data_IF_222828406933
#
_entry.id   IF_222828406933
#
_cell.length_a   1.000
_cell.length_b   1.000
_cell.length_c   1.000
_cell.angle_alpha   90.00
_cell.angle_beta   90.00
_cell.angle_gamma   90.00
#
_symmetry.space_group_name_H-M   'P 1'
#
loop_
_entity.id
_entity.type
_entity.pdbx_description
1 polymer ?
#
# COMPACT_ATOMS: atom_id res chain seq x y z
N UNK A 1 44.87 23.92 19.98
CA UNK A 1 43.88 22.65 19.73
C UNK A 1 42.44 23.42 20.28
N UNK A 2 42.05 23.00 19.54
CA UNK A 2 40.68 23.31 19.55
C UNK A 2 39.93 21.93 18.44
N UNK A 3 39.22 21.23 19.64
CA UNK A 3 38.77 20.24 19.25
C UNK A 3 37.10 20.22 18.05
N UNK A 4 37.49 19.27 17.07
CA UNK A 4 36.19 19.50 16.14
C UNK A 4 35.54 18.45 16.49
N UNK A 5 34.54 19.44 17.90
CA UNK A 5 33.28 18.21 17.65
C UNK A 5 32.61 18.72 17.19
N UNK A 6 32.43 17.76 16.34
CA UNK A 6 31.38 17.42 14.63
C UNK A 6 29.91 16.72 15.82
N UNK A 7 29.54 17.99 16.33
CA UNK A 7 28.10 17.61 16.73
C UNK A 7 27.43 17.17 15.60
N UNK A 8 27.81 16.09 15.18
CA UNK A 8 26.49 15.22 13.95
C UNK A 8 25.39 15.10 14.40
N UNK A 9 24.43 16.36 14.29
CA UNK A 9 23.11 16.33 14.37
C UNK A 9 22.26 15.77 13.22
N UNK A 10 21.58 14.03 13.90
CA UNK A 10 21.78 13.26 12.92
C UNK A 10 20.45 13.40 12.27
N UNK A 11 19.85 14.59 12.38
CA UNK A 11 18.33 14.20 11.35
C UNK A 11 18.12 15.13 11.19
N UNK A 12 17.50 15.19 9.64
CA UNK A 12 17.35 16.29 8.93
C UNK A 12 15.94 16.91 8.92
N UNK A 13 15.66 18.08 9.04
CA UNK A 13 14.34 18.77 8.61
C UNK A 13 13.32 17.96 7.79
N UNK A 14 12.08 17.46 7.57
CA UNK A 14 11.73 16.88 6.38
C UNK A 14 11.96 17.79 4.97
N UNK A 15 11.97 19.06 4.69
CA UNK A 15 11.84 19.80 3.40
C UNK A 15 13.41 19.71 3.30
N UNK A 16 14.00 18.96 4.03
CA UNK A 16 15.80 19.07 3.17
C UNK A 16 15.99 17.43 3.25
N UNK A 17 15.15 16.56 3.35
CA UNK A 17 15.46 14.51 3.83
C UNK A 17 15.55 14.10 2.57
N UNK A 18 16.78 13.64 2.76
CA UNK A 18 16.88 12.75 1.17
C UNK A 18 17.71 11.70 1.85
N UNK A 19 16.61 10.65 1.10
CA UNK A 19 17.09 8.95 1.64
C UNK A 19 19.23 8.34 1.45
N UNK A 20 19.69 9.35 0.63
CA UNK A 20 20.98 9.06 0.44
C UNK A 20 21.62 9.69 1.52
N UNK A 21 21.02 10.56 2.95
CA UNK A 21 21.65 11.00 4.15
C UNK A 21 20.78 10.51 4.79
N UNK A 22 20.70 9.56 5.00
CA UNK A 22 19.37 8.39 5.93
C UNK A 22 20.05 7.40 6.87
N UNK A 23 20.81 7.10 7.51
CA UNK A 23 21.43 6.10 7.92
C UNK A 23 20.99 4.80 8.79
N UNK A 24 20.31 4.16 8.94
CA UNK A 24 19.64 3.41 9.41
C UNK A 24 20.97 2.66 10.57
N UNK A 25 20.42 2.61 11.76
CA UNK A 25 21.13 2.38 12.98
C UNK A 25 20.18 1.60 13.88
N UNK A 26 18.50 1.19 13.42
CA UNK A 26 18.22 -0.02 14.27
C UNK A 26 17.11 -0.47 13.14
N UNK A 27 16.61 -1.62 12.95
CA UNK A 27 16.02 -2.35 11.91
C UNK A 27 15.24 -2.55 12.40
N UNK A 28 13.74 -3.05 13.19
CA UNK A 28 13.20 -3.90 13.61
C UNK A 28 11.70 -4.67 12.27
N UNK A 29 11.83 -5.94 12.14
CA UNK A 29 11.29 -6.49 11.23
C UNK A 29 9.63 -6.48 11.77
N UNK A 30 8.59 -5.75 11.42
CA UNK A 30 7.00 -6.16 11.44
C UNK A 30 6.41 -6.68 10.98
N UNK A 31 5.02 -7.00 11.92
CA UNK A 31 4.20 -8.19 11.08
C UNK A 31 2.78 -7.47 11.73
N UNK A 32 1.67 -7.87 11.49
CA UNK A 32 0.13 -8.10 12.17
C UNK A 32 0.58 -8.04 13.98
N UNK A 33 1.23 -9.32 14.16
CA UNK A 33 1.15 -9.88 15.52
C UNK A 33 2.14 -8.62 16.54
N UNK A 34 3.42 -7.61 15.89
CA UNK A 34 4.40 -7.04 16.86
C UNK A 34 4.08 -5.78 16.25
N UNK A 35 3.49 -4.97 15.11
CA UNK A 35 3.65 -3.83 14.72
C UNK A 35 2.97 -3.36 16.16
N UNK A 36 2.12 -3.31 16.53
CA UNK A 36 1.66 -2.74 17.61
C UNK A 36 2.68 -2.40 18.26
N UNK A 37 3.20 -3.01 19.06
CA UNK A 37 4.12 -3.63 20.23
C UNK A 37 5.73 -2.57 19.53
N UNK A 38 6.00 -3.51 18.86
CA UNK A 38 7.44 -2.50 18.06
C UNK A 38 7.31 -0.60 17.78
N UNK A 39 5.96 -0.30 17.50
CA UNK A 39 5.78 1.18 17.41
C UNK A 39 6.01 1.25 18.44
N UNK A 40 4.96 1.46 19.70
CA UNK A 40 5.08 1.49 20.92
C UNK A 40 6.65 1.62 21.63
N UNK A 41 7.05 0.87 21.36
CA UNK A 41 8.27 0.13 22.09
C UNK A 41 9.86 1.88 21.71
N UNK A 42 9.46 1.66 20.07
CA UNK A 42 10.28 2.19 19.83
C UNK A 42 10.24 4.09 19.17
N UNK A 43 9.05 4.56 19.38
CA UNK A 43 8.49 5.85 18.80
C UNK A 43 7.63 6.44 19.87
N UNK A 44 7.40 8.06 19.95
CA UNK A 44 7.08 8.78 21.14
C UNK A 44 5.77 9.04 20.55
N UNK A 45 4.82 8.59 21.40
CA UNK A 45 3.53 9.38 20.77
C UNK A 45 3.19 10.45 20.05
N UNK A 46 3.74 11.77 20.41
CA UNK A 46 4.28 12.61 19.68
C UNK A 46 4.88 12.55 18.55
N UNK A 47 5.55 11.60 18.24
CA UNK A 47 6.27 11.66 16.47
C UNK A 47 4.85 11.46 16.05
N UNK A 48 5.14 12.14 14.32
CA UNK A 48 4.28 11.92 13.36
C UNK A 48 4.81 11.05 12.41
N UNK A 49 3.86 10.34 11.94
CA UNK A 49 3.86 9.24 10.50
C UNK A 49 2.94 10.18 9.09
N UNK A 50 4.34 10.45 8.81
CA UNK A 50 4.26 11.36 7.14
C UNK A 50 3.91 10.51 5.87
N UNK A 51 3.65 10.52 5.23
CA UNK A 51 3.69 9.80 3.85
C UNK A 51 4.79 10.76 3.19
N UNK A 52 5.91 9.57 2.57
CA UNK A 52 6.92 10.28 1.71
C UNK A 52 5.94 11.11 0.26
N UNK A 53 5.68 10.20 -0.49
CA UNK A 53 5.22 10.59 -1.97
C UNK A 53 4.03 9.76 -2.03
N UNK A 54 3.41 10.50 -3.20
CA UNK A 54 2.09 10.22 -3.35
C UNK A 54 2.28 8.94 -4.43
N UNK A 55 3.38 8.74 -5.05
CA UNK A 55 3.95 8.06 -6.55
C UNK A 55 4.97 7.87 -6.59
N UNK A 56 5.55 6.69 -7.40
CA UNK A 56 6.99 6.10 -7.72
C UNK A 56 7.39 5.38 -6.10
N UNK A 57 8.38 5.28 -5.82
CA UNK A 57 9.81 4.46 -5.23
C UNK A 57 8.81 4.58 -3.74
N UNK A 58 9.16 5.80 -3.92
CA UNK A 58 8.63 6.85 -2.44
C UNK A 58 7.51 6.59 -1.47
N UNK A 59 6.59 6.19 -2.38
CA UNK A 59 5.21 6.24 -2.66
C UNK A 59 4.58 4.98 -1.09
N UNK A 60 5.45 4.23 -1.16
CA UNK A 60 5.53 2.53 0.12
C UNK A 60 5.89 3.35 1.37
N UNK A 61 6.67 4.36 1.36
CA UNK A 61 7.22 4.95 2.52
C UNK A 61 6.96 5.86 3.25
N UNK A 62 6.77 5.69 4.91
CA UNK A 62 6.11 6.90 5.85
C UNK A 62 7.67 7.19 6.78
N UNK A 63 7.70 8.63 6.22
CA UNK A 63 8.62 8.77 6.93
C UNK A 63 8.09 9.01 8.70
N UNK A 64 8.77 9.00 9.59
CA UNK A 64 8.78 9.00 10.94
C UNK A 64 9.51 10.46 11.48
N UNK A 65 8.62 11.65 11.81
CA UNK A 65 9.10 12.37 12.62
C UNK A 65 8.92 13.36 13.70
N UNK A 66 9.46 13.73 14.37
CA UNK A 66 10.24 14.10 15.59
C UNK A 66 8.86 15.69 15.97
N UNK A 67 8.79 16.21 17.52
CA UNK A 67 8.33 17.45 17.25
C UNK A 67 9.08 18.21 16.77
N UNK A 68 10.01 18.36 16.73
CA UNK A 68 10.86 19.48 15.39
C UNK A 68 10.51 19.32 14.29
N UNK A 69 9.53 18.48 13.45
CA UNK A 69 9.93 17.71 12.14
C UNK A 69 11.33 17.20 11.45
N UNK A 70 11.76 16.91 12.51
CA UNK A 70 12.94 16.30 12.11
C UNK A 70 12.87 14.63 11.37
N UNK A 71 13.06 13.96 10.15
CA UNK A 71 13.14 12.77 10.12
C UNK A 71 14.03 12.21 11.25
N UNK A 72 13.38 11.23 11.63
CA UNK A 72 14.18 10.07 12.70
C UNK A 72 14.16 8.84 12.21
N UNK A 73 13.19 8.64 11.03
CA UNK A 73 12.92 7.30 10.68
C UNK A 73 12.47 7.13 9.27
N UNK A 74 11.71 6.08 9.30
CA UNK A 74 11.33 5.43 7.80
C UNK A 74 10.22 3.91 8.78
N UNK A 75 9.16 4.47 8.30
CA UNK A 75 8.22 2.91 8.09
C UNK A 75 7.99 2.76 6.98
N UNK A 76 8.01 1.20 6.61
CA UNK A 76 7.41 0.67 5.95
C UNK A 76 5.88 0.13 5.91
N UNK A 77 4.87 0.32 5.88
CA UNK A 77 3.59 -0.17 6.40
C UNK A 77 3.56 -1.81 6.10
N UNK A 78 3.10 -2.31 6.80
CA UNK A 78 2.95 -3.58 7.09
C UNK A 78 1.17 -3.31 6.91
N UNK A 79 1.13 -3.75 5.09
CA UNK A 79 -0.25 -3.18 4.35
C UNK A 79 -1.58 -4.07 4.79
N UNK A 80 -1.23 -4.82 5.36
CA UNK A 80 -3.39 -5.40 5.78
C UNK A 80 -3.29 -4.65 7.28
N UNK A 81 -2.39 -3.82 7.45
CA UNK A 81 -2.86 -2.40 8.63
C UNK A 81 -3.53 -1.26 7.67
N UNK A 82 -4.17 -0.60 8.49
CA UNK A 82 -4.45 1.15 7.97
C UNK A 82 -3.34 1.35 7.58
N UNK A 83 -3.26 2.45 6.11
CA UNK A 83 -2.04 3.03 5.42
C UNK A 83 -2.36 4.48 6.78
N UNK A 84 -0.88 5.00 7.54
CA UNK A 84 -0.95 6.20 8.05
C UNK A 84 -1.62 7.18 7.41
N UNK A 85 -1.38 7.21 5.93
CA UNK A 85 -2.50 8.66 5.39
C UNK A 85 -3.92 8.04 5.36
N UNK A 86 -4.43 6.89 5.32
CA UNK A 86 -5.97 6.81 5.36
C UNK A 86 -6.09 6.97 6.85
N UNK A 87 -5.61 6.88 7.48
CA UNK A 87 -6.00 7.08 9.56
C UNK A 87 -6.67 8.85 9.50
N UNK A 88 -6.21 9.53 8.80
CA UNK A 88 -6.62 10.81 8.92
C UNK A 88 -7.56 11.51 8.08
N UNK A 89 -8.71 11.33 7.71
CA UNK A 89 -9.54 12.04 7.16
C UNK A 89 -9.74 13.55 6.19
N UNK A 90 -8.35 14.13 7.13
CA UNK A 90 -7.95 15.33 6.24
C UNK A 90 -7.17 14.93 5.55
N UNK A 91 -6.24 15.75 4.50
CA UNK A 91 -5.05 15.19 3.94
C UNK A 91 -4.18 16.36 4.50
N UNK A 92 -3.66 16.01 5.79
CA UNK A 92 -2.95 17.04 7.06
C UNK A 92 -1.81 16.76 6.31
N UNK A 93 -0.74 17.62 6.06
CA UNK A 93 0.19 17.87 4.71
C UNK A 93 1.18 17.42 6.29
N UNK A 94 1.01 17.35 7.63
CA UNK A 94 2.05 17.08 8.54
C UNK A 94 1.97 15.92 9.13
N UNK A 95 1.37 14.83 8.93
CA UNK A 95 0.79 13.28 8.92
C UNK A 95 0.16 12.95 10.20
N UNK A 96 -0.24 11.99 10.27
CA UNK A 96 -0.80 11.26 12.05
C UNK A 96 0.22 11.09 12.77
N UNK A 97 -0.23 11.43 14.34
CA UNK A 97 0.50 11.36 15.46
C UNK A 97 0.95 9.61 16.02
N UNK A 98 1.73 9.23 15.93
CA UNK A 98 1.85 8.03 16.70
C UNK A 98 0.48 7.80 17.54
N UNK A 99 0.70 8.54 18.32
CA UNK A 99 -0.48 7.86 19.57
C UNK A 99 -1.68 7.78 18.43
N UNK A 100 -2.25 8.68 17.74
CA UNK A 100 -3.66 8.53 17.16
C UNK A 100 -3.70 7.61 16.06
N UNK A 101 -2.54 6.96 15.80
CA UNK A 101 -2.29 5.62 14.59
C UNK A 101 -2.52 3.97 15.91
N UNK A 102 -1.86 4.46 16.92
CA UNK A 102 -1.67 3.34 17.94
C UNK A 102 -3.88 3.16 18.10
N UNK A 103 -4.25 4.31 18.09
CA UNK A 103 -5.55 3.74 18.66
C UNK A 103 -6.24 3.29 17.63
N UNK A 104 -5.65 3.24 16.48
CA UNK A 104 -6.79 2.21 15.40
C UNK A 104 -5.58 1.20 15.51
N UNK A 105 -4.80 0.98 15.19
CA UNK A 105 -4.17 -0.39 15.17
C UNK A 105 -4.01 -1.33 16.77
N UNK A 106 -4.62 -0.53 18.04
CA UNK A 106 -4.18 -1.29 18.90
C UNK A 106 -6.02 -2.63 18.99
N UNK A 107 -7.21 -2.19 18.52
CA UNK A 107 -7.44 -3.55 18.74
C UNK A 107 -7.43 -4.73 17.74
N UNK A 108 -6.61 -3.95 16.69
CA UNK A 108 -6.15 -5.13 15.30
C UNK A 108 -5.12 -5.91 15.90
N UNK A 109 -4.17 -5.13 17.07
CA UNK A 109 -3.07 -6.33 17.72
C UNK A 109 -3.69 -7.32 18.52
N UNK A 110 -4.62 -7.40 18.83
CA UNK A 110 -5.36 -8.43 19.64
C UNK A 110 -5.58 -9.54 19.20
N UNK A 111 -6.66 -9.17 17.87
CA UNK A 111 -7.32 -10.36 17.00
C UNK A 111 -5.84 -11.33 16.56
N UNK A 112 -4.77 -10.85 16.37
CA UNK A 112 -3.59 -11.41 15.85
C UNK A 112 -2.83 -12.67 17.13
N UNK A 113 -4.00 -12.29 18.29
CA UNK A 113 -3.47 -13.35 19.39
C UNK A 113 -4.36 -14.50 19.52
N UNK A 114 -5.49 -14.35 19.25
CA UNK A 114 -6.53 -15.05 18.99
C UNK A 114 -6.22 -16.20 18.15
N UNK A 115 -5.67 -17.48 18.40
CA UNK A 115 -5.79 -18.41 17.14
C UNK A 115 -7.01 -19.27 17.30
N UNK A 116 -8.10 -18.23 17.54
CA UNK A 116 -9.39 -18.94 17.78
C UNK A 116 -9.96 -19.06 16.27
N UNK A 117 -10.00 -20.70 15.45
CA UNK A 117 -10.69 -20.87 14.38
C UNK A 117 -11.87 -21.23 15.19
N UNK A 118 -12.76 -20.26 14.84
CA UNK A 118 -14.28 -20.50 14.97
C UNK A 118 -14.91 -20.33 14.08
N UNK A 119 -15.47 -21.43 13.46
CA UNK A 119 -16.28 -20.94 12.68
C UNK A 119 -17.57 -20.10 13.29
N UNK A 120 -18.36 -19.24 13.40
CA UNK A 120 -19.27 -18.22 13.49
C UNK A 120 -18.80 -17.09 12.91
N UNK A 121 -19.69 -16.29 12.20
CA UNK A 121 -21.00 -16.00 12.16
C UNK A 121 -21.80 -15.17 13.33
N UNK A 122 -20.51 -14.62 13.81
CA UNK A 122 -20.50 -13.55 15.65
C UNK A 122 -20.27 -12.30 14.60
N UNK A 123 -21.35 -11.31 14.22
CA UNK A 123 -21.57 -10.42 13.54
C UNK A 123 -20.91 -8.76 14.25
N UNK A 124 -20.31 -9.48 15.60
CA UNK A 124 -19.59 -8.48 16.07
C UNK A 124 -17.86 -8.53 15.58
N UNK A 125 -16.97 -8.03 14.94
CA UNK A 125 -15.41 -7.85 14.15
C UNK A 125 -14.62 -8.88 13.71
N UNK A 126 -14.50 -8.80 12.76
CA UNK A 126 -13.01 -7.96 12.73
C UNK A 126 -12.85 -6.70 11.58
N UNK A 127 -12.83 -5.28 11.69
CA UNK A 127 -12.33 -4.42 10.76
C UNK A 127 -10.82 -4.19 11.06
N UNK A 128 -9.90 -3.63 10.73
CA UNK A 128 -9.84 -3.25 9.13
C UNK A 128 -9.70 -4.54 8.17
N UNK A 129 -10.42 -4.79 6.89
CA UNK A 129 -10.34 -5.41 5.86
C UNK A 129 -9.33 -4.35 4.57
N UNK A 130 -8.62 -4.86 4.03
CA UNK A 130 -7.68 -3.87 3.03
C UNK A 130 -8.29 -4.65 1.67
N UNK A 131 -8.55 -3.61 0.92
CA UNK A 131 -8.75 -4.15 -0.38
C UNK A 131 -7.53 -3.80 -1.39
N UNK A 132 -7.05 -4.73 -1.73
CA UNK A 132 -5.43 -4.56 -3.19
C UNK A 132 -6.28 -5.08 -4.36
N UNK A 133 -6.00 -4.10 -5.48
CA UNK A 133 -5.82 -4.38 -6.38
C UNK A 133 -4.62 -3.78 -7.36
N UNK A 134 -4.21 -5.11 -7.90
CA UNK A 134 -2.85 -4.82 -9.03
C UNK A 134 -3.14 -5.18 -10.45
N UNK A 135 -2.56 -4.08 -11.21
CA UNK A 135 -3.05 -3.26 -12.34
C UNK A 135 -1.63 -4.49 -13.26
N UNK A 136 -1.59 -4.85 -13.85
CA UNK A 136 -0.31 -5.91 -14.98
C UNK A 136 -1.10 -6.07 -16.23
N UNK A 137 -0.40 -6.35 -16.89
CA UNK A 137 -0.16 -5.94 -18.45
C UNK A 137 -1.39 -7.14 -19.52
N UNK A 138 -1.98 -8.17 -18.56
CA UNK A 138 -2.98 -9.02 -18.51
C UNK A 138 -4.31 -8.70 -18.24
N UNK A 139 -4.31 -7.56 -17.53
CA UNK A 139 -5.63 -7.27 -16.52
C UNK A 139 -5.51 -6.87 -15.28
N UNK A 140 -6.28 -7.40 -14.18
CA UNK A 140 -6.43 -7.14 -12.73
C UNK A 140 -6.19 -8.14 -11.90
N UNK A 141 -5.62 -8.04 -10.84
CA UNK A 141 -5.87 -8.70 -9.93
C UNK A 141 -6.32 -8.22 -8.65
N UNK A 142 -7.73 -8.85 -7.89
CA UNK A 142 -8.18 -8.02 -6.98
C UNK A 142 -8.37 -9.05 -5.73
N UNK A 143 -8.03 -8.52 -4.66
CA UNK A 143 -8.40 -8.72 -3.22
C UNK A 143 -8.57 -8.22 -2.35
N UNK A 144 -9.00 -8.77 -0.97
CA UNK A 144 -9.08 -8.46 0.25
C UNK A 144 -8.46 -8.90 1.68
N UNK A 145 -7.97 -8.18 2.30
CA UNK A 145 -7.25 -9.01 3.46
C UNK A 145 -7.55 -8.49 5.43
N UNK A 146 -7.76 -9.27 6.18
CA UNK A 146 -7.62 -9.30 6.93
C UNK A 146 -6.86 -8.38 7.68
N UNK A 147 -6.74 -7.55 9.16
CA UNK A 147 -5.78 -6.98 9.58
C UNK A 147 -4.33 -7.83 10.28
N UNK A 148 -4.78 -9.04 10.42
CA UNK A 148 -3.77 -10.75 10.60
C UNK A 148 -3.13 -10.95 8.88
N UNK A 149 -3.69 -10.11 8.03
CA UNK A 149 -2.89 -10.84 6.48
C UNK A 149 -3.47 -11.95 5.90
N UNK A 150 -4.38 -12.53 6.69
CA UNK A 150 -5.49 -13.65 6.10
C UNK A 150 -6.39 -13.12 5.00
N UNK A 151 -6.53 -13.78 3.82
CA UNK A 151 -7.61 -12.88 2.50
C UNK A 151 -8.82 -13.37 3.25
N UNK A 152 -9.35 -11.71 3.11
CA UNK A 152 -10.86 -12.22 3.40
C UNK A 152 -11.71 -12.18 2.21
N UNK A 153 -11.26 -11.78 0.96
CA UNK A 153 -11.99 -12.31 0.03
C UNK A 153 -11.05 -12.76 -0.91
N UNK A 154 -10.87 -13.76 -1.66
CA UNK A 154 -9.88 -14.53 -2.17
C UNK A 154 -9.22 -13.57 -3.25
N UNK A 155 -7.98 -13.88 -3.72
CA UNK A 155 -6.94 -13.03 -4.51
C UNK A 155 -8.13 -13.72 -5.78
N UNK A 156 -8.51 -13.03 -6.80
CA UNK A 156 -8.74 -13.12 -8.01
C UNK A 156 -8.20 -12.60 -8.95
N UNK A 157 -8.00 -13.58 -9.94
CA UNK A 157 -7.04 -13.00 -11.20
C UNK A 157 -7.59 -12.69 -12.61
N UNK A 158 -8.33 -11.47 -12.57
CA UNK A 158 -8.73 -11.55 -14.17
C UNK A 158 -8.11 -11.18 -15.58
N UNK A 159 -8.26 -12.47 -16.22
CA UNK A 159 -7.51 -11.79 -17.77
C UNK A 159 -8.56 -11.26 -18.63
N UNK A 160 -8.30 -10.34 -18.96
CA UNK A 160 -8.57 -9.21 -19.81
C UNK A 160 -8.06 -9.54 -21.57
N UNK A 161 -8.78 -10.58 -21.84
CA UNK A 161 -7.97 -10.56 -23.54
C UNK A 161 -7.68 -9.80 -23.21
N UNK A 162 -6.00 -10.17 -23.99
CA UNK A 162 -5.01 -8.98 -24.83
C UNK A 162 -5.46 -9.21 -26.65
N UNK A 163 -5.77 -8.09 -26.57
CA UNK A 163 -5.70 -7.44 -28.41
C UNK A 163 -4.26 -7.59 -28.87
N UNK A 164 -3.96 -8.76 -29.80
CA UNK A 164 -2.98 -8.30 -30.49
C UNK A 164 -3.51 -7.70 -30.95
N UNK A 165 -2.06 -6.53 -30.85
CA UNK A 165 -2.28 -5.42 -32.46
C UNK A 165 -1.76 -6.70 -33.14
N UNK A 166 -2.46 -6.84 -34.24
CA UNK A 166 -1.66 -7.13 -35.71
C UNK A 166 -1.14 -5.92 -35.37
N UNK A 167 0.50 -5.99 -35.87
CA UNK A 167 1.29 -5.35 -36.60
C UNK A 167 0.43 -4.42 -37.38
N UNK A 168 0.80 -3.23 -37.80
CA UNK A 168 0.51 -2.19 -38.50
C UNK A 168 1.36 -2.70 -40.04
N UNK A 169 1.07 -2.81 -40.80
CA UNK A 169 1.39 -3.87 -41.85
C UNK A 169 2.19 -2.25 -42.24
N UNK A 170 3.27 -2.21 -42.26
CA UNK A 170 3.74 -0.46 -42.25
C UNK A 170 3.70 -0.82 -44.26
N UNK A 171 2.50 -0.57 -44.60
CA UNK A 171 3.09 0.02 -46.01
C UNK A 171 2.96 1.03 -46.02
N UNK A 172 4.72 1.80 -46.20
CA UNK A 172 4.77 3.01 -45.76
C UNK A 172 6.67 2.97 -45.66
N UNK A 173 7.25 2.84 -46.63
CA UNK A 173 8.91 2.93 -46.55
C UNK A 173 8.84 4.69 -46.63
N UNK A 174 9.66 4.27 -45.45
CA UNK A 174 10.45 6.03 -45.22
C UNK A 174 10.25 6.23 -43.74
N UNK A 175 10.86 5.77 -42.57
CA UNK A 175 11.30 6.35 -41.47
C UNK A 175 12.72 6.01 -40.76
N UNK A 176 13.58 6.04 -41.11
CA UNK A 176 14.94 5.74 -40.45
C UNK A 176 15.54 5.97 -38.98
N UNK A 177 14.29 5.56 -38.21
CA UNK A 177 14.90 5.87 -36.70
C UNK A 177 14.82 4.55 -35.75
N UNK A 178 15.41 3.56 -35.24
CA UNK A 178 15.35 2.40 -35.33
C UNK A 178 15.02 2.29 -33.65
N UNK A 179 13.71 2.78 -33.37
CA UNK A 179 13.08 2.85 -32.01
C UNK A 179 11.32 2.20 -32.82
N UNK A 180 11.19 1.06 -32.39
CA UNK A 180 9.65 0.31 -32.64
C UNK A 180 9.35 0.77 -31.28
N UNK A 181 8.94 1.79 -30.72
CA UNK A 181 8.38 1.52 -29.67
C UNK A 181 6.52 1.09 -29.98
N UNK A 182 6.94 -0.52 -29.40
CA UNK A 182 5.59 -1.21 -29.48
C UNK A 182 5.11 -0.38 -27.95
N UNK A 183 4.11 0.76 -28.70
CA UNK A 183 3.54 1.20 -27.67
C UNK A 183 2.18 0.10 -27.38
N UNK A 184 2.57 -0.86 -26.38
CA UNK A 184 0.78 -2.04 -25.97
C UNK A 184 -0.10 -1.00 -25.86
N UNK A 185 -1.21 -1.23 -26.80
CA UNK A 185 -2.97 -0.34 -26.19
C UNK A 185 -3.27 -1.12 -25.49
N UNK A 186 -3.05 -0.63 -23.97
CA UNK A 186 -3.80 -0.52 -22.56
C UNK A 186 -4.93 1.07 -22.49
N UNK A 187 -5.04 1.20 -24.10
CA UNK A 187 -6.15 2.54 -23.98
C UNK A 187 -7.17 2.17 -24.81
N UNK A 188 -7.43 0.88 -25.39
CA UNK A 188 -8.78 0.82 -25.64
C UNK A 188 -9.85 1.58 -24.73
N UNK A 189 -10.26 2.03 -25.05
CA UNK A 189 -11.88 2.81 -23.79
C UNK A 189 -12.42 1.29 -23.60
N UNK A 190 -12.89 0.03 -24.44
CA UNK A 190 -13.65 -0.87 -24.13
C UNK A 190 -12.79 -1.67 -23.05
N UNK A 191 -11.58 -1.83 -23.29
CA UNK A 191 -10.87 -2.11 -22.70
C UNK A 191 -11.05 -2.06 -21.18
N UNK A 192 -10.55 -0.75 -20.79
CA UNK A 192 -10.73 -0.11 -19.44
C UNK A 192 -12.22 -0.39 -19.02
N UNK A 193 -13.48 -0.26 -19.85
CA UNK A 193 -15.09 -0.35 -19.22
C UNK A 193 -14.95 -2.19 -19.19
N UNK A 194 -14.05 -2.84 -19.63
CA UNK A 194 -14.27 -4.29 -18.99
C UNK A 194 -13.72 -4.46 -17.65
N UNK A 195 -12.03 -3.59 -17.24
CA UNK A 195 -11.98 -3.52 -16.09
C UNK A 195 -12.70 -2.82 -14.82
N UNK A 196 -13.25 -2.14 -15.75
CA UNK A 196 -14.80 -1.24 -14.35
C UNK A 196 -15.63 -2.23 -14.40
N UNK A 197 -16.27 -2.99 -15.33
CA UNK A 197 -17.19 -3.41 -15.17
C UNK A 197 -16.91 -5.02 -14.22
N UNK A 198 -15.73 -5.47 -14.51
CA UNK A 198 -15.21 -6.56 -13.51
C UNK A 198 -15.37 -6.34 -12.22
N UNK A 199 -14.59 -4.74 -11.98
CA UNK A 199 -14.34 -4.11 -10.08
C UNK A 199 -15.64 -3.88 -9.56
N UNK A 200 -16.53 -3.32 -10.59
CA UNK A 200 -17.74 -2.97 -10.07
C UNK A 200 -18.83 -4.36 -9.67
N UNK A 201 -18.78 -5.39 -10.87
CA UNK A 201 -19.41 -6.53 -10.13
C UNK A 201 -19.08 -7.12 -8.72
N UNK A 202 -17.69 -6.75 -8.71
CA UNK A 202 -16.98 -7.54 -7.25
C UNK A 202 -17.39 -6.38 -6.41
N UNK A 203 -17.89 -4.98 -6.84
CA UNK A 203 -18.05 -3.74 -5.73
C UNK A 203 -19.41 -4.09 -5.35
N UNK A 204 -20.84 -4.57 -6.09
CA UNK A 204 -21.96 -4.88 -6.07
C UNK A 204 -22.16 -6.22 -5.30
N UNK A 205 -21.27 -6.94 -5.38
CA UNK A 205 -21.19 -8.38 -4.91
C UNK A 205 -20.94 -8.62 -3.47
N UNK A 206 -19.54 -7.68 -3.11
CA UNK A 206 -19.00 -7.60 -1.47
C UNK A 206 -19.28 -6.19 -0.91
N UNK A 207 -19.71 -5.50 -2.04
CA UNK A 207 -19.96 -4.15 -1.77
C UNK A 207 -19.98 -3.36 0.11
N UNK A 208 -20.68 -4.37 0.79
CA UNK A 208 -20.73 -4.35 2.49
C UNK A 208 -19.37 -4.33 3.20
N UNK A 209 -18.95 -5.64 2.84
CA UNK A 209 -16.90 -6.01 3.34
C UNK A 209 -16.30 -4.87 3.03
N UNK A 210 -16.72 -4.40 1.39
CA UNK A 210 -15.36 -3.76 1.01
C UNK A 210 -15.38 -2.21 1.86
N UNK A 211 -16.99 -1.67 2.10
CA UNK A 211 -17.16 0.11 2.31
C UNK A 211 -16.43 -0.19 3.80
N UNK A 212 -16.25 -1.39 4.24
CA UNK A 212 -15.60 -1.65 5.39
C UNK A 212 -13.93 -1.65 5.50
N UNK A 213 -13.83 -1.33 4.26
CA UNK A 213 -12.04 -1.21 4.15
C UNK A 213 -11.23 -0.09 4.78
N UNK A 214 -9.78 0.24 5.58
CA UNK A 214 -9.57 1.15 5.97
C UNK A 214 -8.34 1.61 4.86
N UNK A 215 -8.16 0.90 4.20
CA UNK A 215 -7.43 1.07 2.98
C UNK A 215 -7.92 0.80 1.65
N UNK A 216 -7.12 1.58 0.24
CA UNK A 216 -7.33 0.43 -1.29
C UNK A 216 -6.18 0.84 -1.35
N UNK A 217 -5.01 0.06 -1.44
CA UNK A 217 -4.14 -0.35 -2.19
C UNK A 217 -3.97 -0.45 -3.84
N UNK A 218 -3.85 0.14 -4.71
CA UNK A 218 -3.36 0.47 -6.08
C UNK A 218 -2.28 -0.41 -6.36
N UNK A 219 -1.78 -1.30 -6.67
CA UNK A 219 -0.04 -1.89 -7.30
C UNK A 219 -0.26 -1.85 -8.44
N UNK A 220 0.81 -1.07 -9.02
CA UNK A 220 1.58 -1.04 -10.53
C UNK A 220 2.45 -1.46 -10.61
N UNK A 221 2.47 -2.34 -11.73
CA UNK A 221 4.15 -3.39 -11.99
C UNK A 221 5.20 -1.73 -12.61
N UNK A 222 4.54 -1.43 -13.58
CA UNK A 222 5.63 -0.80 -14.44
C UNK A 222 4.96 0.53 -14.37
N UNK A 223 5.04 1.36 -14.10
CA UNK A 223 4.70 3.08 -14.82
C UNK A 223 4.69 2.81 -15.89
N UNK A 224 5.23 2.62 -17.07
CA UNK A 224 5.03 2.28 -18.49
C UNK A 224 3.39 1.60 -18.81
N UNK A 225 3.82 0.28 -18.76
CA UNK A 225 2.93 -0.92 -19.73
C UNK A 225 1.59 -1.18 -18.49
N UNK A 226 1.38 -0.67 -17.55
CA UNK A 226 0.52 -1.39 -16.71
C UNK A 226 -0.52 -0.23 -16.17
N UNK A 227 -1.86 -0.98 -16.16
CA UNK A 227 -3.02 0.18 -15.51
C UNK A 227 -2.55 0.61 -14.42
N UNK A 228 -2.78 2.04 -14.59
CA UNK A 228 -2.98 2.85 -13.15
C UNK A 228 -4.10 2.95 -12.79
N UNK A 229 -4.41 3.67 -11.36
CA UNK A 229 -5.25 4.10 -10.71
C UNK A 229 -5.81 5.55 -11.56
N UNK A 230 -4.85 6.53 -11.99
CA UNK A 230 -5.07 7.51 -13.02
C UNK A 230 -6.19 6.93 -13.85
N UNK A 231 -5.55 6.19 -14.69
CA UNK A 231 -6.22 5.80 -16.18
C UNK A 231 -7.85 5.15 -15.83
N UNK A 232 -8.09 4.54 -14.84
CA UNK A 232 -9.61 4.03 -14.30
C UNK A 232 -10.35 5.38 -13.68
N UNK A 233 -9.77 6.39 -13.05
CA UNK A 233 -9.95 7.65 -12.46
C UNK A 233 -10.80 8.36 -13.45
N UNK A 234 -9.98 8.54 -15.23
CA UNK A 234 -10.10 9.22 -15.76
C UNK A 234 -11.39 8.53 -16.75
N UNK A 235 -11.26 7.25 -16.92
CA UNK A 235 -12.26 6.35 -17.30
C UNK A 235 -13.67 6.44 -16.76
N UNK A 236 -13.77 6.58 -15.38
CA UNK A 236 -14.58 6.51 -14.73
C UNK A 236 -15.51 8.21 -14.58
N UNK A 237 -14.70 8.95 -14.32
CA UNK A 237 -15.08 10.59 -14.66
C UNK A 237 -15.61 10.63 -16.42
N UNK A 238 -15.12 10.31 -17.64
CA UNK A 238 -15.54 10.19 -18.85
C UNK A 238 -17.48 9.04 -18.86
N UNK A 239 -16.93 7.79 -18.26
CA UNK A 239 -18.37 7.16 -17.90
C UNK A 239 -19.67 8.04 -16.96
N UNK A 240 -19.00 9.31 -16.78
CA UNK A 240 -20.19 9.90 -15.78
C UNK A 240 -20.61 10.77 -16.26
N UNK A 241 -19.80 11.74 -17.56
CA UNK A 241 -19.97 12.68 -18.28
C UNK A 241 -21.41 11.70 -19.09
N UNK A 242 -20.80 11.20 -20.05
CA UNK A 242 -21.22 10.33 -21.15
C UNK A 242 -22.72 10.16 -20.34
N UNK A 243 -23.34 10.18 -19.57
CA UNK A 243 -24.59 9.85 -19.40
C UNK A 243 -25.50 11.34 -18.60
N UNK A 244 -24.96 12.79 -19.06
CA UNK A 244 -25.67 13.47 -18.98
C UNK A 244 -26.20 13.40 -20.41
N UNK A 245 -27.91 13.76 -20.00
CA UNK A 245 -28.05 13.98 -21.65
C UNK A 245 -28.05 15.70 -22.15
N UNK A 246 -27.37 15.23 -23.35
CA UNK A 246 -27.27 16.89 -23.84
C UNK A 246 -28.41 17.69 -23.52
N UNK A 247 -28.19 19.07 -23.42
CA UNK A 247 -29.36 20.41 -23.29
C UNK A 247 -29.60 20.61 -21.77
N UNK A 248 -28.75 20.17 -20.77
CA UNK A 248 -29.88 20.26 -19.44
C UNK A 248 -28.37 21.24 -18.82
N UNK A 249 -28.99 22.50 -18.73
CA UNK A 249 -27.95 23.63 -18.01
C UNK A 249 -26.93 22.93 -16.89
N UNK A 250 -25.85 22.82 -17.24
CA UNK A 250 -24.73 22.69 -15.96
C UNK A 250 -25.14 23.39 -14.37
N UNK A 251 -26.01 23.61 -13.86
CA UNK A 251 -26.34 23.74 -12.48
C UNK A 251 -26.30 22.89 -11.32
N UNK A 252 -26.02 21.75 -11.50
CA UNK A 252 -25.51 20.76 -10.38
C UNK A 252 -25.16 19.70 -10.45
N UNK A 253 -23.99 19.11 -9.65
CA UNK A 253 -23.66 17.37 -10.07
C UNK A 253 -24.92 16.38 -9.86
N UNK A 254 -25.07 16.03 -10.93
CA UNK A 254 -26.27 14.71 -10.70
C UNK A 254 -25.61 13.64 -9.38
N UNK A 255 -26.22 13.98 -8.63
CA UNK A 255 -26.62 13.28 -7.16
C UNK A 255 -25.95 11.83 -7.86
N UNK A 256 -25.50 10.85 -7.70
CA UNK A 256 -25.36 9.30 -7.57
C UNK A 256 -26.52 9.00 -7.31
N UNK A 257 -27.38 8.04 -7.32
CA UNK A 257 -28.17 7.53 -6.36
C UNK A 257 -27.48 6.97 -5.21
N UNK A 258 -28.28 8.07 -3.83
CA UNK A 258 -27.74 7.80 -2.65
C UNK A 258 -27.55 6.12 -1.92
N UNK A 259 -27.79 4.86 -2.71
CA UNK A 259 -27.55 3.29 -2.05
C UNK A 259 -26.70 2.94 -3.41
N UNK A 260 -26.04 3.23 -4.23
CA UNK A 260 -24.85 2.47 -4.56
C UNK A 260 -24.06 3.00 -3.37
N UNK A 261 -23.34 1.91 -2.99
CA UNK A 261 -22.21 1.59 -1.98
C UNK A 261 -20.88 1.61 -2.79
N UNK A 262 -20.76 2.01 -3.94
CA UNK A 262 -19.87 1.43 -4.92
C UNK A 262 -18.51 2.18 -4.54
N UNK A 263 -17.82 1.71 -4.87
CA UNK A 263 -16.44 2.18 -4.38
C UNK A 263 -15.91 3.04 -5.44
N UNK A 264 -15.51 4.27 -5.40
CA UNK A 264 -15.08 5.56 -6.46
C UNK A 264 -13.80 5.36 -6.60
N UNK A 265 -13.01 5.39 -8.12
CA UNK A 265 -11.59 5.39 -7.88
C UNK A 265 -10.73 6.87 -7.54
N UNK A 266 -11.87 7.55 -7.10
CA UNK A 266 -11.97 9.12 -6.55
C UNK A 266 -11.70 8.99 -5.22
N UNK A 267 -12.31 7.65 -4.69
CA UNK A 267 -11.65 7.31 -3.14
C UNK A 267 -10.89 7.56 -2.18
N UNK A 268 -10.75 8.82 -1.25
CA UNK A 268 -9.16 9.16 -0.58
C UNK A 268 -8.57 7.87 0.18
N UNK A 269 -9.13 7.08 -0.03
CA UNK A 269 -8.70 5.43 0.53
C UNK A 269 -7.56 4.75 0.23
N UNK A 270 -7.61 5.88 -1.01
CA UNK A 270 -6.49 5.29 -2.47
C UNK A 270 -5.34 5.71 -2.18
N UNK A 271 -4.15 3.99 -2.05
CA UNK A 271 -3.10 4.78 -2.03
C UNK A 271 -2.39 3.74 -2.99
N UNK A 272 -1.55 4.32 -3.83
CA UNK A 272 -1.13 3.76 -4.83
C UNK A 272 0.31 3.16 -4.40
N UNK A 273 0.85 2.03 -4.95
CA UNK A 273 2.11 1.48 -4.63
C UNK A 273 3.01 0.85 -6.35
N UNK A 274 4.02 1.40 -5.90
CA UNK A 274 4.78 0.27 -6.91
C UNK A 274 4.89 -1.12 -6.34
N UNK A 275 5.09 -2.31 -7.79
CA UNK A 275 5.24 -3.62 -7.06
C UNK A 275 6.83 -3.65 -6.74
N UNK A 276 7.59 -2.80 -7.14
CA UNK A 276 9.33 -3.03 -6.34
C UNK A 276 8.67 -2.84 -4.73
N UNK A 277 7.94 -2.61 -4.27
CA UNK A 277 7.98 -2.56 -3.06
C UNK A 277 7.40 -3.88 -2.53
N UNK A 278 7.03 -4.64 -2.97
CA UNK A 278 7.14 -6.06 -2.26
C UNK A 278 8.06 -6.91 -2.67
N UNK A 279 9.00 -6.34 -3.58
CA UNK A 279 10.40 -7.11 -3.89
C UNK A 279 11.23 -7.50 -2.34
N UNK A 280 11.29 -6.57 -1.36
CA UNK A 280 11.95 -6.56 0.13
C UNK A 280 11.58 -7.65 0.54
N UNK A 281 10.39 -8.31 0.82
CA UNK A 281 9.93 -9.30 1.56
C UNK A 281 10.21 -10.77 1.57
N UNK A 282 11.12 -10.93 0.44
CA UNK A 282 12.13 -11.98 0.42
C UNK A 282 11.86 -13.42 0.77
N UNK A 283 10.57 -14.22 0.73
CA UNK A 283 9.74 -15.49 0.97
C UNK A 283 9.47 -16.26 -0.14
N UNK A 284 9.19 -15.06 -1.01
CA UNK A 284 8.02 -15.56 -2.44
C UNK A 284 7.72 -14.63 -3.74
N UNK A 285 7.76 -15.14 -4.75
CA UNK A 285 7.70 -13.57 -5.67
C UNK A 285 6.21 -13.64 -5.58
N UNK A 286 6.27 -12.49 -5.92
CA UNK A 286 4.52 -12.02 -6.19
C UNK A 286 3.90 -11.88 -7.40
N UNK A 287 4.82 -12.39 -8.23
CA UNK A 287 4.29 -12.88 -9.92
C UNK A 287 4.23 -14.73 -9.65
N UNK A 288 3.43 -15.50 -10.55
CA UNK A 288 4.13 -17.13 -10.80
C UNK A 288 3.47 -16.92 -12.03
N UNK A 289 3.26 -18.17 -12.63
CA UNK A 289 3.05 -18.55 -14.16
C UNK A 289 1.78 -19.58 -13.71
N UNK A 290 0.80 -18.96 -14.42
CA UNK A 290 -0.68 -19.58 -14.39
C UNK A 290 0.01 -20.91 -15.51
N UNK A 291 -0.93 -22.39 -14.32
CA UNK A 291 -0.31 -23.84 -15.36
C UNK A 291 -0.97 -23.95 -16.37
N UNK A 292 -2.37 -23.31 -17.04
CA UNK A 292 -3.02 -23.43 -18.39
C UNK A 292 -2.73 -23.30 -19.22
N UNK A 293 -2.38 -21.55 -19.00
CA UNK A 293 -2.11 -20.36 -19.99
C UNK A 293 -0.83 -20.11 -20.25
N UNK A 294 -0.15 -20.63 -19.31
CA UNK A 294 1.11 -20.24 -18.59
C UNK A 294 1.80 -18.37 -18.53
N UNK A 295 0.72 -17.79 -18.58
CA UNK A 295 0.55 -16.50 -18.65
C UNK A 295 1.15 -16.28 -17.08
N UNK A 296 1.60 -14.94 -17.01
CA UNK A 296 1.81 -14.24 -15.58
C UNK A 296 0.85 -13.63 -15.25
N UNK A 297 0.81 -14.01 -13.41
CA UNK A 297 -0.29 -13.82 -13.31
C UNK A 297 0.11 -13.70 -11.55
N UNK A 298 -0.82 -12.68 -10.64
CA UNK A 298 -0.16 -12.12 -9.39
C UNK A 298 -0.58 -13.72 -8.48
N UNK A 299 0.85 -14.49 -7.66
CA UNK A 299 0.63 -15.26 -7.20
C UNK A 299 -0.03 -14.86 -5.36
N UNK A 300 -0.99 -15.69 -5.33
CA UNK A 300 -1.91 -15.43 -4.33
C UNK A 300 -1.08 -15.56 -2.79
N UNK A 301 -0.47 -16.37 -2.63
CA UNK A 301 0.77 -16.78 -1.28
C UNK A 301 1.64 -15.38 -1.33
N UNK A 302 2.42 -14.83 -2.39
CA UNK A 302 3.31 -14.11 -2.68
C UNK A 302 2.63 -12.95 -2.30
N UNK A 303 1.84 -12.46 -2.82
CA UNK A 303 0.95 -11.30 -2.41
C UNK A 303 0.74 -11.14 -1.15
N UNK A 304 -0.36 -12.53 -0.07
CA UNK A 304 -0.35 -12.19 0.86
C UNK A 304 0.43 -12.26 1.69
N UNK A 305 1.63 -12.82 1.51
CA UNK A 305 3.14 -13.18 2.65
C UNK A 305 3.38 -11.23 2.11
N UNK A 306 3.68 -10.45 1.31
CA UNK A 306 4.43 -9.16 1.33
C UNK A 306 2.89 -8.66 1.58
N UNK A 307 1.89 -8.67 2.02
CA UNK A 307 0.80 -7.94 2.75
C UNK A 307 1.14 -7.74 4.26
N UNK A 308 1.78 -8.48 4.20
CA UNK A 308 1.90 -8.98 6.00
C UNK A 308 3.24 -8.70 6.81
N UNK A 309 4.82 -8.00 5.57
CA UNK A 309 6.09 -7.42 5.51
C UNK A 309 5.90 -6.46 5.78
N UNK A 310 6.09 -6.09 7.05
CA UNK A 310 6.75 -4.51 7.45
C UNK A 310 8.09 -3.87 7.84
N UNK A 311 9.05 -3.10 8.06
CA UNK A 311 9.45 -2.65 9.18
C UNK A 311 9.96 -1.18 9.24
N UNK A 312 10.21 -0.97 10.27
CA UNK A 312 10.35 0.30 11.25
C UNK A 312 12.28 0.03 11.01
N UNK A 313 13.01 1.31 10.26
CA UNK A 313 13.70 2.25 10.29
C UNK A 313 14.52 3.20 11.08
N UNK A 314 15.10 3.02 11.92
CA UNK A 314 15.44 3.97 12.51
C UNK A 314 16.85 4.69 12.56
N UNK A 315 17.26 6.20 12.41
CA UNK A 315 18.90 6.22 12.48
C UNK A 315 19.31 6.96 13.92
N UNK A 316 18.68 6.35 15.00
CA UNK A 316 19.74 5.99 16.47
C UNK A 316 19.02 4.57 16.97
N UNK A 317 19.17 3.93 17.84
CA UNK A 317 19.08 3.17 18.60
C UNK A 317 17.88 3.37 19.50
N UNK A 318 16.83 2.70 19.86
CA UNK A 318 15.89 3.45 20.79
C UNK A 318 16.24 2.87 22.23
N UNK A 319 16.00 3.75 23.26
CA UNK A 319 16.68 3.92 24.55
C UNK A 319 16.03 2.11 24.90
N UNK A 320 14.49 1.91 25.68
CA UNK A 320 13.98 0.72 25.47
C UNK A 320 15.07 -0.22 24.57
N UNK A 321 15.31 -0.35 23.96
CA UNK A 321 16.49 -1.51 23.14
C UNK A 321 17.65 -1.56 24.09
N UNK A 322 18.13 -0.74 23.90
CA UNK A 322 19.94 -1.13 24.81
C UNK A 322 19.33 -1.11 26.07
N UNK A 323 18.33 -0.94 27.23
CA UNK A 323 18.32 -1.16 28.28
C UNK A 323 17.92 -2.76 28.25
N UNK A 324 17.42 -3.58 27.47
CA UNK A 324 17.25 -4.73 27.34
C UNK A 324 18.32 -5.15 27.09
N UNK A 325 19.51 -4.94 26.11
CA UNK A 325 20.67 -5.97 26.10
C UNK A 325 21.49 -5.49 27.27
N UNK A 326 21.70 -4.44 28.11
CA UNK A 326 22.03 -4.34 29.47
C UNK A 326 21.70 -5.49 30.29
N UNK A 327 20.52 -5.43 30.17
CA UNK A 327 19.83 -6.40 32.06
C UNK A 327 20.14 -7.74 31.16
N UNK A 328 19.95 -8.02 29.93
CA UNK A 328 20.33 -9.81 29.39
C UNK A 328 22.15 -10.06 29.82
N UNK A 329 22.45 -9.25 29.31
CA UNK A 329 24.35 -9.32 29.86
C UNK A 329 24.65 -9.24 31.49
N UNK A 330 23.74 -8.31 31.94
CA UNK A 330 24.14 -8.83 33.54
C UNK A 330 23.36 -9.55 34.25
N UNK A 331 22.51 -10.62 33.63
CA UNK A 331 22.11 -11.34 34.40
C UNK A 331 22.99 -12.86 33.47
N UNK A 332 23.05 -12.86 32.43
CA UNK A 332 24.12 -13.66 31.92
C UNK A 332 25.29 -13.75 33.21
N UNK A 333 25.89 -12.75 33.66
CA UNK A 333 27.08 -12.83 34.04
C UNK A 333 27.04 -13.23 35.64
N UNK A 334 25.37 -13.44 36.27
CA UNK A 334 25.41 -13.55 37.76
C UNK A 334 24.80 -14.98 37.86
N UNK A 335 24.08 -15.62 36.37
CA UNK A 335 24.43 -16.99 36.23
C UNK A 335 25.86 -17.62 36.46
N UNK A 336 26.96 -17.27 36.11
CA UNK A 336 28.59 -17.93 35.79
C UNK A 336 29.05 -17.54 37.28
N UNK A 337 28.61 -17.63 38.30
CA UNK A 337 29.54 -17.10 39.97
C UNK A 337 29.06 -19.16 40.19
N UNK A 338 30.18 -20.02 40.63
CA UNK A 338 30.07 -21.42 41.14
C UNK A 338 29.48 -21.80 42.35
#
# INVERSE_FOLDING_TARGET
MFAHSRLHFPRAAVAYFNMKHFQVKYKANMNPGNAYATLTTSLMPHDRLLRHSSSGRGAGRVLVLDNKQKVKGVYIPVCCLPHPSAVTGDGNSLGVSVENYLKVIEPLAHLSDTNDRTTAVDKSTPMPTVLVVVGHPQGVAYGSFYADGRPALPLVNTDLNYVELTPVTKEGEDDNFGCARKRQVYRSRDFLMSVMGELQSMWDKDGEALSRCSTFYWITRDEGDALCLKSMRMCEQHAREDFLPEGVPTASPVAIPAGSHAVSFADRRWTVLPDSFFVSAGSRPLYTRDKTTQQRIVDPQGLQDAMRAGALLLDYVPRSVKNASTSAATMASESAQP
#
